data_IF_209506315104
#
_entry.id   IF_209506315104
#
_cell.length_a   1.000
_cell.length_b   1.000
_cell.length_c   1.000
_cell.angle_alpha   90.00
_cell.angle_beta   90.00
_cell.angle_gamma   90.00
#
_symmetry.space_group_name_H-M   'P 1'
#
loop_
_entity.id
_entity.type
_entity.pdbx_description
1 polymer ?
#
# COMPACT_ATOMS: atom_id res chain seq x y z
N UNK A 1 7.18 -16.12 8.51
CA UNK A 1 8.01 -15.06 8.26
C UNK A 1 9.35 -14.32 9.36
N UNK A 2 10.47 -13.75 9.09
CA UNK A 2 11.01 -12.77 10.14
C UNK A 2 10.00 -11.62 10.81
N UNK A 3 10.02 -11.22 11.47
CA UNK A 3 9.52 -10.12 12.30
C UNK A 3 9.72 -9.23 11.76
N UNK A 4 11.09 -8.70 11.02
CA UNK A 4 11.98 -7.79 10.44
C UNK A 4 11.22 -7.49 9.03
N UNK A 5 10.97 -8.62 8.36
CA UNK A 5 10.35 -8.73 6.73
C UNK A 5 8.65 -8.56 7.07
N UNK A 6 7.94 -8.84 8.09
CA UNK A 6 6.57 -8.85 8.36
C UNK A 6 6.69 -6.78 8.71
N UNK A 7 7.57 -6.31 9.31
CA UNK A 7 7.98 -4.85 9.75
C UNK A 7 7.66 -4.14 8.30
N UNK A 8 9.12 -4.68 7.91
CA UNK A 8 9.13 -3.35 6.43
C UNK A 8 8.22 -3.86 5.27
N UNK A 9 7.39 -5.04 5.22
CA UNK A 9 6.27 -5.08 4.46
C UNK A 9 5.16 -3.94 5.16
N UNK A 10 4.92 -4.27 6.45
CA UNK A 10 3.55 -3.47 7.22
C UNK A 10 4.14 -2.02 6.78
N UNK A 11 5.68 -1.24 6.63
CA UNK A 11 5.81 0.01 6.53
C UNK A 11 5.76 0.20 5.00
N UNK A 12 6.05 -0.34 3.96
CA UNK A 12 6.43 -0.25 2.75
C UNK A 12 4.87 -0.12 2.21
N UNK A 13 3.70 -1.07 2.58
CA UNK A 13 2.40 -0.89 2.61
C UNK A 13 1.47 0.45 2.74
N UNK A 14 1.86 0.76 4.21
CA UNK A 14 1.57 1.73 5.21
C UNK A 14 1.76 3.04 3.86
N UNK A 15 3.22 3.22 3.25
CA UNK A 15 3.71 4.47 3.08
C UNK A 15 2.96 4.57 1.65
N UNK A 16 2.41 3.37 1.05
CA UNK A 16 1.85 3.73 -0.35
C UNK A 16 1.24 4.67 -0.74
N UNK A 17 0.00 4.96 -0.01
CA UNK A 17 -1.01 6.36 -0.26
C UNK A 17 -0.01 7.64 0.00
N UNK A 18 0.68 7.98 1.28
CA UNK A 18 1.67 8.93 1.04
C UNK A 18 2.51 9.43 -0.43
N UNK A 19 2.82 8.30 -1.15
CA UNK A 19 3.57 8.47 -2.12
C UNK A 19 2.61 9.37 -3.32
N UNK A 20 1.18 9.41 -3.07
CA UNK A 20 0.34 10.23 -3.61
C UNK A 20 0.80 11.62 -3.60
N UNK A 21 1.61 12.21 -2.84
CA UNK A 21 1.23 13.53 -2.10
C UNK A 21 2.31 14.49 -2.71
N UNK A 22 2.02 15.31 -3.47
CA UNK A 22 3.34 15.72 -4.40
C UNK A 22 4.59 16.63 -3.61
N UNK A 23 5.15 15.90 -2.99
CA UNK A 23 6.49 16.01 -2.35
C UNK A 23 7.41 16.07 -2.96
N UNK A 24 7.40 15.49 -4.25
CA UNK A 24 8.91 15.71 -5.16
C UNK A 24 8.23 16.35 -6.80
N UNK A 25 9.35 16.70 -6.66
CA UNK A 25 9.04 17.43 -8.61
C UNK A 25 8.75 16.81 -9.73
N UNK A 26 8.71 15.57 -10.26
CA UNK A 26 8.12 14.79 -10.51
C UNK A 26 6.50 13.92 -10.05
N UNK A 27 5.98 13.95 -9.24
CA UNK A 27 5.50 13.47 -8.14
C UNK A 27 4.02 12.62 -9.04
N UNK A 28 3.56 12.44 -10.03
CA UNK A 28 2.60 11.99 -10.50
C UNK A 28 2.83 10.48 -10.74
N UNK A 29 4.01 10.56 -11.67
CA UNK A 29 4.47 9.03 -12.19
C UNK A 29 5.46 8.63 -12.00
N UNK A 30 6.74 9.12 -11.78
CA UNK A 30 8.09 8.69 -11.50
C UNK A 30 8.08 8.09 -9.59
N UNK A 31 7.74 9.00 -9.22
CA UNK A 31 7.59 8.94 -7.48
C UNK A 31 7.53 7.72 -7.06
N UNK A 32 6.27 7.32 -7.75
CA UNK A 32 5.22 6.38 -6.77
C UNK A 32 5.72 4.89 -7.53
N UNK A 33 6.46 5.22 -8.87
CA UNK A 33 6.89 3.35 -9.16
C UNK A 33 8.30 3.19 -8.82
N UNK A 34 8.90 4.19 -8.83
CA UNK A 34 10.83 4.55 -7.63
C UNK A 34 10.27 3.74 -6.31
N UNK A 35 9.12 4.37 -5.44
CA UNK A 35 9.05 3.52 -4.10
C UNK A 35 8.47 1.89 -3.86
N UNK A 36 7.60 1.58 -5.04
CA UNK A 36 7.34 0.55 -5.38
C UNK A 36 8.56 -0.51 -5.33
N UNK A 37 8.87 -0.30 -6.35
CA UNK A 37 10.43 -0.45 -6.88
C UNK A 37 10.97 -1.02 -5.33
N UNK A 38 11.28 0.15 -5.18
CA UNK A 38 12.93 0.11 -3.86
C UNK A 38 12.59 -0.51 -2.80
N UNK A 39 10.73 -0.52 -2.40
CA UNK A 39 10.37 -1.38 -1.60
C UNK A 39 10.46 -3.10 -1.69
N UNK A 40 10.17 -3.16 -2.97
CA UNK A 40 10.36 -5.00 -3.55
C UNK A 40 11.52 -4.98 -3.42
N UNK A 41 12.25 -4.44 -3.61
CA UNK A 41 14.25 -4.43 -3.96
C UNK A 41 14.61 -4.61 -2.62
N UNK A 42 14.18 -3.88 -1.49
CA UNK A 42 14.33 -4.00 0.01
C UNK A 42 13.93 -5.58 0.29
N UNK A 43 12.73 -5.78 -0.01
CA UNK A 43 11.81 -7.02 0.30
C UNK A 43 13.02 -8.42 -0.01
N UNK A 44 13.38 -8.00 -0.98
CA UNK A 44 13.81 -9.33 -2.06
C UNK A 44 15.31 -9.42 -1.11
N UNK A 45 16.09 -7.93 -1.06
CA UNK A 45 17.35 -8.40 -0.46
C UNK A 45 17.30 -8.93 1.10
N UNK A 46 15.95 -8.49 2.03
CA UNK A 46 16.14 -8.88 3.54
C UNK A 46 15.75 -10.95 3.45
N UNK A 47 15.39 -11.16 2.28
CA UNK A 47 15.09 -12.54 2.14
C UNK A 47 15.92 -13.24 1.78
N UNK A 48 16.77 -12.74 0.80
CA UNK A 48 17.88 -13.25 0.07
C UNK A 48 18.67 -13.35 1.01
N UNK A 49 19.24 -12.40 1.95
CA UNK A 49 20.22 -12.46 3.30
C UNK A 49 19.65 -13.32 4.47
N UNK A 50 18.67 -13.81 4.52
CA UNK A 50 17.70 -14.61 5.26
C UNK A 50 18.31 -16.18 4.16
N UNK A 51 18.01 -16.01 3.41
CA UNK A 51 18.60 -17.44 2.47
C UNK A 51 19.47 -17.42 2.58
N UNK A 52 20.28 -16.73 2.18
CA UNK A 52 22.40 -17.47 2.56
C UNK A 52 22.49 -17.80 4.02
N UNK A 53 21.95 -16.92 5.34
CA UNK A 53 21.97 -17.54 6.59
C UNK A 53 21.34 -18.96 6.95
N UNK A 54 20.14 -18.99 6.34
CA UNK A 54 19.25 -20.32 6.93
C UNK A 54 20.02 -21.31 5.57
N UNK A 55 20.22 -21.02 4.38
CA UNK A 55 20.47 -22.00 3.54
C UNK A 55 19.20 -22.82 3.30
N UNK A 56 17.67 -22.05 3.74
CA UNK A 56 16.54 -23.68 3.17
C UNK A 56 15.37 -22.60 2.53
N UNK A 57 15.10 -23.11 1.25
CA UNK A 57 14.33 -22.37 0.50
C UNK A 57 12.57 -23.35 0.44
N UNK A 58 12.13 -22.26 0.93
CA UNK A 58 10.78 -22.81 1.12
C UNK A 58 9.66 -22.13 -0.02
N UNK A 59 9.11 -22.87 -0.90
CA UNK A 59 8.62 -22.42 -1.93
C UNK A 59 6.70 -23.26 -1.64
N UNK A 60 6.07 -22.00 -0.91
CA UNK A 60 5.00 -22.15 -0.88
C UNK A 60 3.91 -21.85 -1.67
N UNK A 61 3.23 -23.19 -2.44
CA UNK A 61 2.35 -23.51 -2.95
C UNK A 61 0.81 -22.83 -2.65
N UNK A 62 0.45 -21.46 -3.48
CA UNK A 62 -0.74 -20.75 -3.36
C UNK A 62 -1.23 -20.43 -4.96
N UNK A 63 -2.60 -21.29 -4.92
CA UNK A 63 -3.39 -20.81 -6.23
C UNK A 63 -3.66 -19.35 -6.58
N UNK A 64 -3.70 -18.22 -5.78
CA UNK A 64 -3.61 -16.78 -5.91
C UNK A 64 -2.56 -16.79 -6.65
N UNK A 65 -0.94 -17.32 -5.99
CA UNK A 65 0.29 -16.72 -6.74
C UNK A 65 -0.09 -17.40 -8.27
N UNK A 66 -0.21 -18.39 -8.32
CA UNK A 66 -0.64 -19.29 -9.33
C UNK A 66 -1.12 -18.12 -10.54
N UNK A 67 -2.10 -17.86 -10.09
CA UNK A 67 -3.29 -17.03 -10.92
C UNK A 67 -2.05 -15.24 -11.65
N UNK A 68 -1.87 -14.74 -10.65
CA UNK A 68 -0.70 -13.85 -10.38
C UNK A 68 0.47 -13.86 -11.68
N UNK A 69 0.90 -15.55 -11.19
CA UNK A 69 2.10 -15.67 -12.37
C UNK A 69 1.82 -15.84 -13.77
N UNK A 70 0.94 -16.05 -13.96
CA UNK A 70 -0.01 -16.03 -15.17
C UNK A 70 -0.23 -14.82 -16.07
N UNK A 71 -0.97 -14.10 -15.06
CA UNK A 71 -1.32 -12.73 -15.47
C UNK A 71 0.26 -11.97 -15.74
N UNK A 72 0.89 -11.88 -14.76
CA UNK A 72 2.12 -11.38 -15.15
C UNK A 72 2.94 -11.98 -16.15
N UNK A 73 2.67 -13.55 -16.52
CA UNK A 73 2.92 -13.93 -17.88
C UNK A 73 2.73 -13.51 -19.24
N UNK A 74 1.40 -13.70 -19.09
CA UNK A 74 0.55 -12.69 -20.36
C UNK A 74 0.91 -11.27 -20.56
N UNK A 75 1.40 -10.55 -19.63
CA UNK A 75 1.85 -9.61 -19.70
C UNK A 75 2.76 -9.28 -20.14
N UNK A 76 4.09 -9.58 -19.54
CA UNK A 76 5.76 -10.06 -20.58
C UNK A 76 5.76 -10.47 -21.72
N UNK A 77 4.55 -10.94 -21.78
CA UNK A 77 4.33 -11.68 -23.36
C UNK A 77 3.93 -10.27 -24.00
N UNK A 78 2.74 -9.95 -24.02
CA UNK A 78 2.18 -8.67 -24.28
C UNK A 78 3.20 -7.69 -24.66
N UNK A 79 4.11 -7.28 -24.01
CA UNK A 79 4.69 -6.61 -23.91
C UNK A 79 6.34 -6.87 -25.28
N UNK A 80 6.87 -8.40 -25.20
CA UNK A 80 7.48 -8.21 -26.14
C UNK A 80 7.14 -8.81 -27.14
N UNK A 81 5.98 -9.09 -27.05
CA UNK A 81 5.48 -9.35 -28.70
C UNK A 81 4.61 -8.36 -29.17
N UNK A 82 4.20 -6.99 -28.85
CA UNK A 82 3.79 -6.21 -29.29
C UNK A 82 4.49 -4.41 -29.46
N UNK A 83 5.38 -4.66 -28.36
CA UNK A 83 6.39 -2.90 -28.72
C UNK A 83 7.45 -3.73 -29.33
N UNK A 84 6.86 -2.33 -30.17
CA UNK A 84 8.59 -1.88 -31.63
C UNK A 84 10.11 -1.88 -30.87
N UNK A 85 9.61 -1.22 -30.04
CA UNK A 85 11.21 -0.90 -29.31
C UNK A 85 11.16 -1.79 -27.53
N UNK A 86 11.62 -3.12 -27.78
CA UNK A 86 11.73 -3.86 -26.80
C UNK A 86 12.22 -3.73 -24.90
N UNK A 87 13.47 -2.89 -25.77
CA UNK A 87 14.36 -2.32 -24.22
C UNK A 87 13.57 -1.05 -23.67
N UNK A 88 12.93 -0.48 -24.48
CA UNK A 88 12.43 1.06 -23.80
C UNK A 88 10.88 0.47 -23.19
N UNK A 89 10.31 -0.49 -23.18
CA UNK A 89 8.87 -1.20 -23.16
C UNK A 89 9.14 -1.89 -21.60
N UNK A 90 10.78 -2.51 -21.58
CA UNK A 90 10.93 -3.17 -20.53
C UNK A 90 11.39 -2.31 -19.27
N UNK A 91 11.97 -1.21 -19.66
CA UNK A 91 12.24 -0.13 -18.60
C UNK A 91 11.15 1.07 -18.38
N UNK A 92 10.16 1.06 -19.12
CA UNK A 92 8.87 1.87 -19.20
C UNK A 92 8.85 2.13 -17.47
N UNK A 93 8.97 3.50 -16.63
CA UNK A 93 8.33 3.18 -14.99
C UNK A 93 6.90 2.73 -14.81
N UNK A 94 5.79 2.98 -16.06
CA UNK A 94 4.65 3.26 -16.01
C UNK A 94 3.97 2.02 -15.97
N UNK A 95 4.33 1.34 -17.28
CA UNK A 95 3.81 0.56 -17.84
C UNK A 95 4.75 -0.63 -18.49
N UNK A 96 5.87 -0.74 -17.48
CA UNK A 96 6.93 -1.88 -18.38
C UNK A 96 7.10 -3.12 -17.23
N UNK A 97 8.23 -3.95 -17.32
CA UNK A 97 8.13 -4.83 -16.62
C UNK A 97 8.63 -4.77 -15.43
N UNK A 98 9.36 -4.04 -14.89
CA UNK A 98 9.80 -3.67 -13.47
C UNK A 98 8.35 -3.09 -12.61
N UNK A 99 7.48 -2.80 -13.53
CA UNK A 99 6.25 -2.29 -12.20
C UNK A 99 5.23 -3.38 -12.19
N UNK A 100 5.29 -4.44 -13.28
CA UNK A 100 4.44 -5.60 -12.57
C UNK A 100 5.24 -6.90 -11.69
N UNK A 101 6.58 -6.50 -12.14
CA UNK A 101 6.98 -7.46 -11.27
C UNK A 101 7.21 -6.91 -9.59
N UNK A 102 7.37 -5.56 -9.39
CA UNK A 102 7.57 -5.10 -8.01
C UNK A 102 6.30 -4.92 -7.37
N UNK A 103 4.94 -4.95 -8.27
CA UNK A 103 3.70 -4.81 -7.66
C UNK A 103 3.15 -6.65 -7.41
N UNK A 104 3.62 -7.33 -8.07
CA UNK A 104 3.80 -9.01 -7.60
C UNK A 104 4.37 -9.35 -6.56
N UNK A 105 5.87 -9.00 -6.11
CA UNK A 105 6.56 -8.95 -5.58
C UNK A 105 6.09 -8.41 -4.39
N UNK A 106 5.46 -7.16 -4.08
CA UNK A 106 4.95 -6.37 -2.97
C UNK A 106 3.59 -7.47 -2.92
N UNK A 107 2.90 -8.07 -3.37
CA UNK A 107 1.59 -8.82 -3.42
C UNK A 107 1.87 -9.95 -2.92
N UNK A 108 3.28 -10.50 -2.77
CA UNK A 108 3.49 -11.83 -2.41
C UNK A 108 3.83 -11.99 -0.76
N UNK A 109 4.47 -10.75 -0.97
CA UNK A 109 5.20 -10.05 0.82
C UNK A 109 3.94 -9.59 1.68
N UNK A 110 3.14 -9.14 0.67
CA UNK A 110 2.17 -8.87 1.40
C UNK A 110 1.22 -9.87 2.05
N UNK A 111 0.37 -10.70 1.16
CA UNK A 111 -0.22 -11.75 1.29
C UNK A 111 0.56 -12.52 2.27
N UNK A 112 1.60 -12.88 2.33
CA UNK A 112 2.46 -14.18 3.13
C UNK A 112 2.78 -13.19 4.55
N UNK A 113 3.07 -11.75 4.48
CA UNK A 113 2.88 -10.92 6.12
C UNK A 113 1.63 -10.92 6.60
N UNK A 114 0.84 -11.16 6.55
CA UNK A 114 -0.56 -10.51 6.90
C UNK A 114 -1.39 -11.72 7.25
N UNK A 115 -1.55 -12.69 6.61
CA UNK A 115 -2.06 -14.27 7.02
C UNK A 115 -1.07 -14.38 8.60
N UNK A 116 -2.21 -14.41 9.25
CA UNK A 116 -2.32 -14.47 10.83
C UNK A 116 -1.71 -13.07 11.62
N UNK A 117 -1.57 -11.89 11.23
CA UNK A 117 -1.34 -10.99 11.20
C UNK A 117 -2.74 -10.43 12.10
N UNK A 118 -2.43 -9.82 13.44
CA UNK A 118 -3.90 -8.97 14.05
C UNK A 118 -4.13 -7.70 13.51
N UNK A 119 -3.37 -6.84 12.53
CA UNK A 119 -3.48 -5.91 11.90
C UNK A 119 -3.91 -6.35 10.35
N UNK A 120 -4.92 -6.27 9.63
CA UNK A 120 -4.89 -6.84 7.75
C UNK A 120 -4.19 -5.40 7.41
N UNK A 121 -4.44 -5.81 6.12
CA UNK A 121 -3.40 -4.70 5.00
C UNK A 121 -4.21 -3.97 5.04
N UNK A 122 -5.25 -4.31 5.14
CA UNK A 122 -6.32 -3.01 3.97
C UNK A 122 -6.42 -1.86 5.73
N UNK A 123 -6.52 -2.32 6.72
CA UNK A 123 -5.78 -1.10 7.61
C UNK A 123 -5.21 -0.62 7.79
N UNK A 124 -3.68 -0.55 7.14
CA UNK A 124 -3.01 0.11 7.39
C UNK A 124 -3.28 0.80 5.88
N UNK A 125 -3.43 0.63 4.78
CA UNK A 125 -3.69 1.31 3.60
C UNK A 125 -5.02 2.17 4.08
N UNK A 126 -5.79 1.79 4.76
CA UNK A 126 -7.29 2.66 5.29
C UNK A 126 -6.65 4.10 5.99
N UNK A 127 -6.10 3.35 6.84
CA UNK A 127 -5.28 4.96 7.70
C UNK A 127 -4.58 5.44 7.34
N UNK A 128 -3.49 5.15 6.75
CA UNK A 128 -2.72 6.09 5.26
C UNK A 128 -3.30 6.60 4.38
N UNK A 129 -4.23 6.34 3.91
CA UNK A 129 -5.13 6.97 2.83
C UNK A 129 -6.18 8.30 3.47
N UNK A 130 -6.52 7.77 4.49
CA UNK A 130 -7.23 8.85 5.50
C UNK A 130 -6.25 9.98 5.40
N UNK A 131 -5.01 9.19 6.29
CA UNK A 131 -4.22 11.05 6.62
C UNK A 131 -3.69 11.20 5.23
N UNK A 132 -3.70 10.81 4.05
CA UNK A 132 -3.40 11.97 2.78
C UNK A 132 -4.41 12.44 2.73
N UNK A 133 -5.78 12.01 2.39
CA UNK A 133 -7.23 12.80 2.69
C UNK A 133 -7.20 14.20 3.13
N UNK A 134 -7.11 13.97 4.37
CA UNK A 134 -7.38 14.89 4.93
C UNK A 134 -6.10 15.86 4.82
N UNK A 135 -5.15 15.59 4.87
CA UNK A 135 -3.82 16.42 4.33
C UNK A 135 -4.38 17.06 2.83
N UNK A 136 -4.90 16.57 2.13
CA UNK A 136 -5.31 17.18 0.71
C UNK A 136 -6.30 17.87 0.87
N UNK A 137 -7.14 18.14 1.78
CA UNK A 137 -8.07 18.50 1.96
C UNK A 137 -7.77 19.98 2.72
N UNK A 138 -6.69 20.35 3.52
CA UNK A 138 -6.08 21.35 4.10
C UNK A 138 -5.38 21.90 3.53
N UNK A 139 -4.29 21.13 2.48
CA UNK A 139 -3.96 22.00 1.44
C UNK A 139 -4.86 22.24 0.28
N UNK A 140 -5.69 21.74 -0.09
CA UNK A 140 -6.67 22.73 -0.98
C UNK A 140 -7.03 23.94 -0.50
N UNK A 141 -8.03 23.92 0.93
CA UNK A 141 -8.56 25.60 1.32
C UNK A 141 -6.94 26.32 1.35
N UNK A 142 -5.81 25.93 0.42
CA UNK A 142 -5.22 27.05 0.21
C UNK A 142 -4.03 27.70 1.80
N UNK A 143 -4.24 27.19 2.60
CA UNK A 143 -3.59 28.12 4.01
C UNK A 143 -2.34 28.54 3.86
N UNK A 144 -1.44 28.52 2.61
CA UNK A 144 -0.01 29.30 2.95
C UNK A 144 -0.07 30.62 1.61
N UNK A 145 -1.31 30.81 1.23
CA UNK A 145 -1.55 31.86 0.19
C UNK A 145 -0.63 32.83 0.52
N UNK A 146 -0.53 33.50 1.39
CA UNK A 146 -0.16 35.11 1.98
C UNK A 146 1.65 34.43 2.14
N UNK A 147 2.74 33.17 2.30
CA UNK A 147 3.05 33.05 2.75
C UNK A 147 4.29 32.68 1.37
N UNK A 148 5.26 33.44 1.52
CA UNK A 148 6.92 32.71 0.10
C UNK A 148 7.24 31.75 0.82
N UNK A 149 6.95 30.51 0.27
CA UNK A 149 7.38 29.16 0.31
C UNK A 149 8.73 29.07 -0.16
N UNK A 150 9.92 27.98 0.15
CA UNK A 150 10.68 27.46 -0.55
C UNK A 150 10.11 27.04 -1.76
N UNK A 151 11.07 26.98 -2.91
CA UNK A 151 10.42 26.02 -4.35
C UNK A 151 10.00 24.72 -3.92
N UNK A 152 10.69 23.85 -3.08
CA UNK A 152 10.62 23.00 -2.77
C UNK A 152 9.36 22.48 -1.81
N UNK A 153 8.59 23.73 -1.78
CA UNK A 153 7.74 23.25 -0.79
C UNK A 153 6.26 24.30 -1.26
N UNK A 154 6.41 24.54 -2.47
CA UNK A 154 5.57 25.71 -3.72
C UNK A 154 4.39 24.89 -3.59
N UNK A 155 4.52 23.36 -3.50
CA UNK A 155 3.10 22.71 -4.11
C UNK A 155 2.57 22.89 -3.02
N UNK A 156 2.21 23.08 -1.70
CA UNK A 156 1.46 23.45 -0.50
C UNK A 156 0.62 25.26 -0.78
N UNK A 157 0.92 25.53 -1.95
CA UNK A 157 0.58 27.18 -1.77
C UNK A 157 0.01 26.95 -3.35
N UNK A 158 -0.37 25.92 -3.89
CA UNK A 158 -1.03 25.77 -5.48
C UNK A 158 -2.35 24.95 -5.00
N UNK A 159 -3.21 26.16 -5.71
CA UNK A 159 -4.74 26.24 -5.81
C UNK A 159 -5.20 24.91 -6.11
N UNK A 160 -4.53 24.28 -7.46
CA UNK A 160 -4.42 23.58 -8.33
C UNK A 160 -3.97 21.62 -7.51
N UNK A 161 -3.76 22.07 -6.07
CA UNK A 161 -2.78 20.48 -5.85
C UNK A 161 -3.88 19.44 -6.00
N UNK A 162 -3.64 18.58 -6.66
CA UNK A 162 -4.41 17.23 -6.69
C UNK A 162 -3.37 16.33 -6.10
N UNK A 163 -3.85 14.91 -5.84
CA UNK A 163 -3.47 14.11 -5.32
C UNK A 163 -2.65 12.95 -6.21
N UNK A 164 -3.78 13.62 -7.51
CA UNK A 164 -4.38 11.99 -8.84
C UNK A 164 -3.51 12.53 -10.10
N UNK A 165 -3.66 13.74 -10.48
CA UNK A 165 -3.22 14.56 -11.32
C UNK A 165 -4.84 14.96 -12.01
N UNK A 166 -5.57 14.92 -11.81
CA UNK A 166 -7.22 14.96 -12.40
C UNK A 166 -8.04 15.71 -11.19
N UNK A 167 -8.62 16.39 -11.44
CA UNK A 167 -9.49 17.24 -10.38
C UNK A 167 -10.43 16.30 -9.88
N UNK A 168 -11.10 15.39 -11.15
CA UNK A 168 -12.48 14.28 -11.05
C UNK A 168 -11.91 13.20 -10.38
N UNK A 169 -10.10 12.82 -10.73
CA UNK A 169 -9.85 11.61 -10.15
C UNK A 169 -9.75 11.84 -8.87
N UNK A 170 -9.13 13.29 -8.28
CA UNK A 170 -9.14 13.37 -6.94
C UNK A 170 -10.33 13.29 -6.27
N UNK A 171 -11.37 14.16 -6.72
CA UNK A 171 -12.76 14.13 -6.33
C UNK A 171 -13.67 12.48 -5.78
N UNK A 172 -13.43 11.84 -6.41
CA UNK A 172 -13.24 10.52 -6.82
C UNK A 172 -12.58 9.46 -5.75
N UNK A 173 -11.50 10.08 -5.78
CA UNK A 173 -10.14 9.38 -4.72
C UNK A 173 -10.70 9.38 -3.16
N UNK A 174 -11.53 10.94 -3.09
CA UNK A 174 -11.45 11.94 -1.94
C UNK A 174 -12.83 10.94 -1.43
N UNK A 175 -13.98 10.67 -2.01
CA UNK A 175 -14.79 10.20 -1.57
C UNK A 175 -14.87 8.72 -1.34
N UNK A 176 -14.17 7.86 -2.36
CA UNK A 176 -13.85 6.59 -2.14
C UNK A 176 -13.20 6.22 -0.63
N UNK A 177 -12.17 7.18 -0.65
CA UNK A 177 -10.76 6.97 0.23
C UNK A 177 -11.94 6.92 1.93
N UNK A 178 -12.65 9.13 1.64
CA UNK A 178 -13.15 8.94 3.15
C UNK A 178 -14.32 8.04 3.19
N UNK A 179 -14.87 7.93 2.32
CA UNK A 179 -15.98 6.99 2.86
C UNK A 179 -16.32 5.59 3.15
N UNK A 180 -15.10 5.43 2.61
CA UNK A 180 -14.63 3.47 2.48
C UNK A 180 -14.00 3.32 3.68
N UNK A 181 -12.71 4.11 3.53
CA UNK A 181 -11.98 4.02 5.30
C UNK A 181 -13.05 4.25 5.96
N UNK A 182 -13.57 4.98 5.90
CA UNK A 182 -14.80 5.38 7.67
C UNK A 182 -15.55 4.58 7.88
N UNK A 183 -16.04 4.11 6.67
CA UNK A 183 -17.11 2.82 7.22
C UNK A 183 -16.05 1.70 7.48
N UNK A 184 -15.22 1.39 6.67
CA UNK A 184 -14.21 0.22 7.21
C UNK A 184 -13.58 0.11 8.34
N UNK A 185 -13.02 1.63 8.97
CA UNK A 185 -12.56 1.38 10.37
C UNK A 185 -13.91 1.73 11.44
N UNK A 186 -14.95 2.03 11.33
CA UNK A 186 -16.34 1.60 11.81
C UNK A 186 -16.56 0.63 12.09
N UNK A 187 -16.58 -0.27 10.93
CA UNK A 187 -17.43 -1.73 11.18
C UNK A 187 -15.98 -2.48 11.39
N UNK A 188 -14.69 -2.24 11.89
CA UNK A 188 -13.89 -2.99 12.48
C UNK A 188 -13.41 -2.64 14.01
N UNK A 189 -14.36 -1.25 14.32
CA UNK A 189 -14.35 -1.13 15.64
C UNK A 189 -15.52 -1.61 16.47
N UNK A 190 -16.65 -1.98 15.81
CA UNK A 190 -17.75 -2.06 16.49
C UNK A 190 -17.37 -4.29 16.36
N UNK A 191 -16.95 -4.65 15.78
CA UNK A 191 -16.64 -6.10 15.27
C UNK A 191 -15.63 -6.49 16.44
N UNK A 192 -14.83 -5.75 16.67
CA UNK A 192 -14.06 -5.86 18.16
C UNK A 192 -14.69 -5.32 19.40
N UNK A 193 -15.45 -4.43 19.71
CA UNK A 193 -16.25 -4.61 20.85
C UNK A 193 -17.35 -5.90 21.04
N UNK A 194 -17.65 -6.30 20.16
CA UNK A 194 -18.58 -7.31 20.39
C UNK A 194 -18.34 -8.74 20.44
N UNK A 195 -16.92 -9.13 20.29
CA UNK A 195 -15.86 -9.90 20.80
C UNK A 195 -15.59 -9.80 22.14
N UNK A 196 -15.28 -8.50 22.80
CA UNK A 196 -14.87 -8.46 24.04
C UNK A 196 -15.89 -8.41 25.15
N UNK A 197 -17.47 -8.32 24.28
CA UNK A 197 -18.27 -8.56 25.65
C UNK A 197 -18.99 -9.98 25.19
N UNK A 198 -18.45 -10.82 24.48
CA UNK A 198 -19.11 -11.88 24.38
C UNK A 198 -18.08 -12.83 25.62
N UNK A 199 -16.62 -12.58 25.60
CA UNK A 199 -15.79 -13.15 26.32
C UNK A 199 -15.67 -12.60 27.56
N UNK A 200 -16.32 -11.16 27.72
CA UNK A 200 -16.56 -11.05 29.38
C UNK A 200 -17.99 -11.43 29.81
N UNK A 201 -19.01 -12.13 28.98
CA UNK A 201 -20.37 -12.16 29.20
C UNK A 201 -19.75 -14.17 29.79
N UNK A 202 -19.29 -15.05 29.01
CA UNK A 202 -19.44 -16.03 29.60
C UNK A 202 -18.22 -16.13 30.92
N UNK A 203 -17.32 -15.51 30.71
CA UNK A 203 -16.56 -15.02 32.29
C UNK A 203 -17.25 -14.83 33.57
N UNK A 204 -18.26 -14.48 33.26
CA UNK A 204 -18.96 -13.97 34.36
C UNK A 204 -20.36 -15.03 34.69
N UNK A 205 -20.39 -16.00 33.69
CA UNK A 205 -21.12 -16.82 33.59
C UNK A 205 -20.48 -18.27 34.74
N UNK A 206 -19.52 -18.49 34.58
CA UNK A 206 -18.34 -19.25 35.16
C UNK A 206 -18.31 -18.89 36.53
N UNK A 207 -18.09 -17.53 37.30
CA UNK A 207 -18.01 -17.05 38.23
C UNK A 207 -19.17 -17.80 38.98
N UNK A 208 -20.52 -17.58 38.55
CA UNK A 208 -21.45 -17.91 39.53
C UNK A 208 -22.13 -19.59 39.39
N UNK A 209 -21.03 -20.44 39.03
CA UNK A 209 -21.64 -21.67 39.12
C UNK A 209 -21.00 -22.58 39.80
N UNK A 210 -19.21 -21.54 40.74
CA UNK A 210 -18.81 -22.56 41.55
C UNK A 210 -18.89 -21.37 43.15
N UNK A 211 -20.20 -20.67 43.04
CA UNK A 211 -20.13 -20.50 44.58
C UNK A 211 -21.50 -21.29 44.79
#
# INVERSE_FOLDING_TARGET
>A
MNKITQAATFVVVFMIPFFFLPVTRDFLIYSKFYFVALGAFVLVLLSFGKFLLTKKFSLTHNIAAQSMFLIGLAYILSIVLMSPNKLQAVFNPQYGFVMIISMMILYFYAAKSFIGSKIPPIFALSVSALVVSIFALVVMVDPFSSMELPTYWSFLSATTFNVIGSSIDFLAFMIVVLVGSSLFMWRSHKDSVSHERMQSSHNKTFMIIEG
#
